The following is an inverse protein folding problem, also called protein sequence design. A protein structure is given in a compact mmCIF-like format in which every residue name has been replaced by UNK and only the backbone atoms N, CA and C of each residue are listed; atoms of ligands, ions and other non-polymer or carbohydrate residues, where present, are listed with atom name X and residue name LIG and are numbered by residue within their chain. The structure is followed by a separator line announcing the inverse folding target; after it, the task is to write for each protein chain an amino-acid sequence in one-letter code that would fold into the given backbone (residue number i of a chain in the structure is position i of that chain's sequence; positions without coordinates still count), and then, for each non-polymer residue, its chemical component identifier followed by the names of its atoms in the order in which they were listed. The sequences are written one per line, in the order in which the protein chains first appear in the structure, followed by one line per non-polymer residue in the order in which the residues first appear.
data_IF_756675462104
#
_entry.id   IF_756675462104
#
_cell.length_a   1.000
_cell.length_b   1.000
_cell.length_c   1.000
_cell.angle_alpha   90.00
_cell.angle_beta   90.00
_cell.angle_gamma   90.00
#
_symmetry.space_group_name_H-M   'P 1'
#
loop_
_entity.id
_entity.type
_entity.pdbx_description
1 polymer ?
#
# COMPACT_ATOMS: atom_id res chain seq x y z
N UNK A 1 -20.80 8.68 10.34
CA UNK A 1 -20.96 8.03 8.92
C UNK A 1 -22.23 9.02 8.14
N UNK A 2 -22.51 9.40 8.15
CA UNK A 2 -23.12 10.92 7.28
C UNK A 2 -22.03 11.70 6.64
N UNK A 3 -20.63 11.63 6.87
CA UNK A 3 -19.96 12.11 6.02
C UNK A 3 -19.44 10.56 4.52
N UNK A 4 -19.26 9.63 5.30
CA UNK A 4 -19.45 8.47 4.33
C UNK A 4 -20.04 8.38 3.53
N UNK A 5 -21.69 8.28 3.26
CA UNK A 5 -22.23 8.58 2.80
C UNK A 5 -22.34 9.29 1.79
N UNK A 6 -22.43 10.70 2.09
CA UNK A 6 -21.84 11.92 1.53
C UNK A 6 -20.91 11.68 -0.06
N UNK A 7 -19.54 10.87 0.65
CA UNK A 7 -18.68 10.51 -0.33
C UNK A 7 -18.52 9.13 -0.91
N UNK A 8 -19.80 8.75 -0.81
CA UNK A 8 -20.42 7.87 -1.71
C UNK A 8 -21.13 8.01 -2.44
N UNK A 9 -21.82 9.30 -1.91
CA UNK A 9 -23.23 9.69 -3.01
C UNK A 9 -22.31 10.60 -3.96
N UNK A 10 -21.17 11.18 -4.07
CA UNK A 10 -20.55 12.02 -4.98
C UNK A 10 -19.33 11.22 -5.88
N UNK A 11 -19.25 9.46 -5.14
CA UNK A 11 -18.74 8.26 -6.43
C UNK A 11 -19.91 7.77 -7.03
N UNK A 12 -21.32 7.97 -6.78
CA UNK A 12 -22.08 7.74 -7.49
C UNK A 12 -22.34 8.08 -8.73
N UNK A 13 -22.47 9.70 -8.38
CA UNK A 13 -22.86 11.12 -8.97
C UNK A 13 -21.58 10.88 -10.73
N UNK A 14 -20.18 11.02 -9.93
CA UNK A 14 -19.03 10.64 -11.20
C UNK A 14 -19.55 9.45 -12.19
N UNK A 15 -20.09 8.07 -11.52
CA UNK A 15 -20.28 7.04 -12.13
C UNK A 15 -21.41 7.26 -13.32
N UNK A 16 -22.31 7.60 -12.83
CA UNK A 16 -23.61 8.00 -13.19
C UNK A 16 -23.98 9.14 -14.34
N UNK A 17 -22.83 10.12 -14.31
CA UNK A 17 -22.00 11.37 -15.21
C UNK A 17 -21.60 10.76 -16.68
N UNK A 18 -20.32 10.04 -15.68
CA UNK A 18 -19.58 9.53 -16.93
C UNK A 18 -20.49 8.34 -17.95
N UNK A 19 -20.92 7.79 -17.22
CA UNK A 19 -22.12 6.57 -17.68
C UNK A 19 -23.02 7.49 -19.06
N UNK A 20 -23.82 8.81 -18.61
CA UNK A 20 -24.78 9.04 -19.48
C UNK A 20 -24.22 10.05 -20.19
N UNK A 21 -22.74 10.48 -20.45
CA UNK A 21 -21.97 10.98 -21.33
C UNK A 21 -21.36 9.96 -22.72
N UNK A 22 -21.46 8.77 -21.79
CA UNK A 22 -20.47 7.73 -22.63
C UNK A 22 -21.81 7.18 -23.51
N UNK A 23 -23.04 7.20 -23.12
CA UNK A 23 -24.51 7.26 -23.86
C UNK A 23 -24.86 7.93 -24.63
N UNK A 24 -24.38 9.20 -24.26
CA UNK A 24 -24.62 10.10 -25.04
C UNK A 24 -23.96 10.08 -26.45
N UNK A 25 -22.68 9.72 -26.70
CA UNK A 25 -21.73 9.17 -27.53
C UNK A 25 -22.12 8.24 -28.01
N UNK A 26 -22.85 7.27 -27.77
CA UNK A 26 -23.51 5.58 -28.17
C UNK A 26 -22.43 5.04 -27.79
N UNK A 27 -21.68 5.19 -27.23
CA UNK A 27 -20.92 3.94 -26.61
C UNK A 27 -21.36 2.92 -25.68
N UNK A 28 -21.55 2.94 -24.34
CA UNK A 28 -22.41 1.77 -23.63
C UNK A 28 -23.31 3.24 -23.00
N UNK A 29 -25.14 2.25 -22.18
CA UNK A 29 -25.51 2.88 -20.61
C UNK A 29 -24.74 2.58 -19.84
N UNK A 30 -25.75 3.20 -18.79
CA UNK A 30 -25.40 2.72 -17.32
C UNK A 30 -26.18 1.71 -16.78
N UNK A 31 -26.65 0.37 -17.99
CA UNK A 31 -27.10 -0.58 -17.48
C UNK A 31 -26.03 -1.49 -17.95
N UNK A 32 -25.11 -0.98 -18.90
CA UNK A 32 -24.02 -1.68 -19.40
C UNK A 32 -22.83 -2.12 -18.51
N UNK A 33 -22.83 -0.83 -17.77
CA UNK A 33 -21.89 -0.77 -16.20
C UNK A 33 -22.48 -1.93 -15.88
N UNK A 34 -23.58 -1.65 -15.12
CA UNK A 34 -24.34 -2.50 -14.05
C UNK A 34 -23.97 -3.95 -14.40
N UNK A 35 -24.51 -4.35 -15.75
CA UNK A 35 -24.00 -5.64 -16.28
C UNK A 35 -22.75 -6.09 -16.05
N UNK A 36 -21.87 -5.69 -16.58
CA UNK A 36 -20.59 -5.81 -16.77
C UNK A 36 -19.81 -6.21 -15.20
N UNK A 37 -20.34 -5.25 -14.35
CA UNK A 37 -19.91 -5.63 -12.56
C UNK A 37 -20.66 -6.99 -12.71
N UNK A 38 -21.81 -7.42 -12.26
CA UNK A 38 -22.58 -8.39 -12.12
C UNK A 38 -21.80 -9.90 -12.70
N UNK A 39 -21.78 -9.38 -13.89
CA UNK A 39 -20.86 -10.59 -14.66
C UNK A 39 -19.22 -10.72 -14.14
N UNK A 40 -18.85 -10.13 -14.23
CA UNK A 40 -17.65 -9.73 -13.34
C UNK A 40 -17.70 -10.64 -11.88
N UNK A 41 -18.17 -10.33 -11.01
CA UNK A 41 -18.89 -10.54 -9.38
C UNK A 41 -19.00 -12.01 -9.34
N UNK A 42 -20.27 -12.32 -11.01
CA UNK A 42 -20.53 -14.01 -10.89
C UNK A 42 -19.21 -14.85 -10.97
N UNK A 43 -18.77 -14.71 -12.21
CA UNK A 43 -17.81 -15.16 -12.60
C UNK A 43 -16.37 -15.50 -12.11
N UNK A 44 -16.30 -14.39 -11.14
CA UNK A 44 -14.56 -14.49 -10.26
C UNK A 44 -14.94 -15.31 -8.62
N UNK A 45 -16.49 -15.13 -8.08
CA UNK A 45 -16.79 -15.40 -6.98
C UNK A 45 -17.27 -16.84 -7.38
N UNK A 46 -17.60 -17.68 -7.83
CA UNK A 46 -18.60 -19.34 -8.34
C UNK A 46 -18.81 -19.71 -7.13
N UNK A 47 -17.87 -19.83 -5.94
CA UNK A 47 -17.84 -20.40 -4.48
C UNK A 47 -19.24 -19.88 -3.73
N UNK A 48 -19.81 -18.41 -4.41
CA UNK A 48 -20.76 -17.66 -3.87
C UNK A 48 -22.09 -17.91 -5.00
N UNK A 49 -21.97 -18.31 -5.91
CA UNK A 49 -23.10 -17.98 -7.16
C UNK A 49 -23.52 -19.64 -7.62
N UNK A 50 -22.36 -20.63 -7.73
CA UNK A 50 -23.00 -22.07 -7.95
C UNK A 50 -24.12 -22.85 -6.46
N UNK A 51 -24.84 -23.44 -7.36
CA UNK A 51 -25.38 -23.87 -6.64
C UNK A 51 -24.90 -25.44 -6.18
N UNK A 52 -23.95 -26.01 -6.64
CA UNK A 52 -23.18 -26.98 -6.42
C UNK A 52 -22.01 -27.08 -4.96
N UNK A 53 -22.15 -25.80 -4.60
CA UNK A 53 -20.86 -26.06 -3.32
C UNK A 53 -19.83 -26.58 -3.44
N UNK A 54 -18.68 -26.23 -4.43
CA UNK A 54 -17.35 -26.73 -4.28
C UNK A 54 -16.84 -26.35 -3.26
N UNK A 55 -15.95 -27.13 -2.50
CA UNK A 55 -14.75 -27.32 -1.35
C UNK A 55 -14.42 -25.79 -0.82
N UNK A 56 -15.00 -25.46 -0.06
CA UNK A 56 -14.67 -23.71 0.13
C UNK A 56 -12.97 -23.97 0.84
N UNK A 57 -12.89 -25.13 1.17
CA UNK A 57 -11.06 -24.48 1.05
C UNK A 57 -10.02 -24.76 0.34
N UNK A 58 -10.40 -24.46 -1.01
CA UNK A 58 -9.53 -24.02 -1.96
C UNK A 58 -9.27 -22.80 -2.07
N UNK A 59 -7.80 -22.03 -1.57
CA UNK A 59 -7.75 -20.72 -1.18
C UNK A 59 -8.27 -19.84 -2.07
N UNK A 60 -9.63 -18.90 -2.00
CA UNK A 60 -10.50 -18.39 -2.85
C UNK A 60 -9.28 -16.83 -3.40
N UNK A 61 -8.25 -16.34 -2.35
CA UNK A 61 -7.16 -15.35 -3.25
C UNK A 61 -6.54 -16.11 -4.37
N UNK A 62 -6.08 -17.21 -4.92
CA UNK A 62 -5.43 -17.62 -5.57
C UNK A 62 -6.29 -17.90 -6.78
N UNK A 63 -7.39 -18.61 -6.48
CA UNK A 63 -8.01 -18.89 -7.87
C UNK A 63 -8.81 -17.50 -8.49
N UNK A 64 -8.80 -16.53 -7.59
CA UNK A 64 -9.55 -15.48 -8.25
C UNK A 64 -8.70 -14.66 -9.11
N UNK A 65 -7.41 -14.73 -8.31
CA UNK A 65 -5.85 -14.06 -9.23
C UNK A 65 -5.88 -14.83 -10.34
N UNK A 66 -6.17 -16.02 -10.18
CA UNK A 66 -5.40 -17.30 -12.15
C UNK A 66 -6.79 -16.46 -12.65
N UNK A 67 -8.31 -16.35 -12.37
CA UNK A 67 -9.72 -16.19 -13.03
C UNK A 67 -8.91 -14.44 -13.68
N UNK A 68 -8.53 -13.63 -12.80
CA UNK A 68 -8.19 -12.63 -13.65
C UNK A 68 -7.36 -12.15 -14.67
N UNK A 69 -6.23 -13.05 -14.21
CA UNK A 69 -5.14 -13.41 -15.38
C UNK A 69 -5.81 -13.60 -16.65
N UNK A 70 -6.50 -14.68 -16.62
CA UNK A 70 -7.20 -15.54 -17.61
C UNK A 70 -8.38 -14.69 -18.50
N UNK A 71 -8.73 -13.85 -17.48
CA UNK A 71 -9.83 -13.01 -17.96
C UNK A 71 -9.20 -11.88 -18.94
N UNK A 72 -8.22 -11.16 -18.70
CA UNK A 72 -7.05 -10.15 -19.04
C UNK A 72 -6.46 -10.46 -20.03
N UNK A 73 -6.14 -11.75 -20.43
CA UNK A 73 -4.90 -12.09 -21.45
C UNK A 73 -4.02 -12.01 -20.93
N UNK A 74 -3.50 -11.74 -19.86
CA UNK A 74 -2.41 -11.29 -18.80
C UNK A 74 -0.88 -12.15 -19.35
N UNK A 75 -0.01 -11.76 -19.88
CA UNK A 75 1.40 -12.48 -20.47
C UNK A 75 1.62 -12.85 -19.41
N UNK A 76 2.31 -11.62 -18.42
CA UNK A 76 3.40 -12.36 -17.39
C UNK A 76 2.47 -12.12 -15.87
N UNK A 77 3.02 -12.53 -14.97
CA UNK A 77 2.66 -12.50 -13.14
C UNK A 77 2.48 -10.99 -12.99
N UNK A 78 3.35 -10.16 -13.44
CA UNK A 78 2.83 -8.35 -13.06
C UNK A 78 2.46 -7.89 -13.50
N UNK A 79 1.65 -8.16 -14.72
CA UNK A 79 1.10 -7.10 -15.71
C UNK A 79 -0.31 -6.65 -15.44
N UNK A 80 -0.32 -5.36 -15.30
CA UNK A 80 -1.15 -4.70 -14.96
C UNK A 80 -1.20 -4.46 -13.24
N UNK A 81 0.26 -4.45 -12.80
CA UNK A 81 0.48 -3.28 -12.01
C UNK A 81 1.36 -2.32 -12.29
N UNK A 82 0.07 -1.17 -11.76
CA UNK A 82 0.51 0.35 -11.97
C UNK A 82 1.63 0.81 -11.40
N UNK A 83 2.61 1.40 -12.24
CA UNK A 83 3.85 1.99 -12.37
C UNK A 83 4.19 2.97 -11.44
N UNK A 84 3.16 3.91 -11.38
CA UNK A 84 3.05 5.45 -10.28
C UNK A 84 2.43 5.41 -9.12
N UNK A 85 2.57 3.98 -8.60
CA UNK A 85 2.04 3.94 -6.89
C UNK A 85 3.41 4.56 -6.33
N UNK A 86 3.16 4.93 -4.99
CA UNK A 86 4.19 4.98 -3.72
C UNK A 86 4.81 3.79 -3.81
N UNK A 87 6.24 3.32 -3.48
CA UNK A 87 7.36 2.27 -3.53
C UNK A 87 6.85 1.34 -2.57
N UNK A 88 6.62 1.65 -1.32
CA UNK A 88 6.28 0.83 -0.33
C UNK A 88 4.96 0.23 -0.98
N UNK A 89 4.29 0.84 -1.45
CA UNK A 89 2.85 0.14 -1.69
C UNK A 89 3.03 -0.64 -3.15
N UNK A 90 3.52 -0.34 -3.81
CA UNK A 90 3.96 -1.06 -4.81
C UNK A 90 4.63 -2.39 -4.81
N UNK A 91 5.58 -2.23 -3.72
CA UNK A 91 6.37 -3.07 -3.10
C UNK A 91 5.62 -4.42 -2.62
N UNK A 92 4.39 -4.07 -1.55
CA UNK A 92 3.38 -4.93 -1.24
C UNK A 92 2.58 -5.00 -1.77
N UNK A 93 2.50 -5.13 -3.33
CA UNK A 93 1.51 -5.43 -4.14
C UNK A 93 2.54 -7.11 -5.27
N UNK A 94 3.54 -6.02 -5.67
CA UNK A 94 4.50 -7.18 -6.15
C UNK A 94 4.42 -8.39 -5.39
N UNK A 95 4.61 -8.26 -3.90
CA UNK A 95 5.25 -9.59 -3.29
C UNK A 95 3.80 -10.11 -3.18
N UNK A 96 2.46 -9.57 -2.72
CA UNK A 96 1.21 -10.23 -2.79
C UNK A 96 0.89 -11.43 -3.91
N UNK A 97 1.58 -10.60 -4.90
CA UNK A 97 0.97 -11.54 -6.44
C UNK A 97 2.13 -12.73 -6.44
N UNK A 98 3.13 -12.10 -6.23
CA UNK A 98 4.06 -13.41 -6.11
C UNK A 98 3.65 -14.87 -5.28
N UNK A 99 3.65 -14.73 -3.70
CA UNK A 99 3.23 -15.37 -2.77
C UNK A 99 1.73 -16.20 -3.05
N UNK A 100 0.55 -14.85 -3.64
CA UNK A 100 -0.60 -15.59 -3.77
C UNK A 100 -0.58 -16.85 -4.93
N UNK A 101 0.60 -16.82 -6.22
CA UNK A 101 0.72 -17.87 -6.68
C UNK A 101 2.07 -19.15 -6.48
N UNK A 102 2.02 -19.00 -4.96
CA UNK A 102 3.10 -19.71 -4.82
C UNK A 102 4.66 -19.96 -4.70
N UNK A 103 5.03 -18.60 -5.25
CA UNK A 103 6.29 -18.37 -5.73
C UNK A 103 7.11 -17.73 -4.45
N UNK A 104 6.88 -17.65 -3.83
CA UNK A 104 6.97 -16.33 -2.32
C UNK A 104 8.60 -16.96 -2.29
N UNK A 105 9.14 -18.09 -2.55
CA UNK A 105 10.86 -18.50 -3.26
C UNK A 105 11.48 -17.79 -3.99
N UNK A 106 10.77 -17.16 -4.50
CA UNK A 106 11.43 -16.03 -5.50
C UNK A 106 11.67 -14.97 -5.34
N UNK A 107 11.09 -14.48 -3.93
CA UNK A 107 10.79 -13.16 -3.89
C UNK A 107 12.22 -13.04 -2.85
N UNK A 108 12.72 -13.76 -2.10
CA UNK A 108 14.27 -13.79 -1.98
C UNK A 108 15.16 -14.64 -2.77
N UNK A 109 16.77 -14.33 -2.96
CA UNK A 109 17.70 -15.24 -3.23
C UNK A 109 17.82 -16.15 -2.55
N UNK A 110 18.17 -17.07 -3.26
CA UNK A 110 18.90 -18.49 -1.62
C UNK A 110 19.56 -17.49 -1.08
N UNK A 111 20.63 -16.80 -1.34
CA UNK A 111 22.01 -16.13 -0.86
C UNK A 111 21.21 -14.92 0.26
N UNK A 112 20.14 -14.87 -0.07
CA UNK A 112 19.83 -13.53 0.99
C UNK A 112 19.02 -14.05 2.36
N UNK A 113 19.12 -13.89 3.25
CA UNK A 113 19.24 -14.56 4.73
C UNK A 113 17.83 -13.95 5.28
N UNK A 114 16.69 -15.14 4.97
CA UNK A 114 15.48 -13.91 5.48
C UNK A 114 15.36 -13.67 6.26
N UNK A 115 16.18 -13.77 8.05
CA UNK A 115 16.08 -13.34 8.72
C UNK A 115 16.43 -11.70 8.70
N UNK A 116 15.98 -11.08 9.06
CA UNK A 116 15.86 -9.51 9.07
C UNK A 116 16.79 -9.20 9.79
N UNK A 117 17.34 -9.60 10.85
CA UNK A 117 18.29 -9.21 11.74
C UNK A 117 19.54 -9.22 11.21
N UNK A 118 19.98 -9.98 9.94
CA UNK A 118 21.05 -10.68 9.51
C UNK A 118 21.26 -9.49 8.35
N UNK A 119 19.82 -9.16 7.78
CA UNK A 119 20.15 -8.03 6.18
C UNK A 119 20.29 -6.64 7.17
N UNK A 120 19.79 -6.38 8.44
CA UNK A 120 20.62 -5.02 8.96
C UNK A 120 21.67 -5.36 9.30
N UNK A 121 22.42 -6.25 9.73
CA UNK A 121 23.48 -6.13 10.01
C UNK A 121 24.64 -6.12 8.69
N UNK A 122 24.03 -7.02 7.64
CA UNK A 122 24.68 -6.96 6.60
C UNK A 122 24.67 -5.00 5.98
N UNK A 123 23.60 -5.37 5.88
CA UNK A 123 23.77 -3.58 5.54
C UNK A 123 24.62 -2.46 6.27
N UNK A 124 24.90 -2.59 7.39
CA UNK A 124 25.71 -1.73 8.63
C UNK A 124 26.84 -2.17 7.90
N UNK A 125 27.54 -3.67 8.26
CA UNK A 125 28.68 -3.72 8.21
C UNK A 125 29.59 -3.61 6.80
N UNK A 126 28.50 -3.19 5.45
CA UNK A 126 29.29 -3.13 4.32
C UNK A 126 29.69 -1.78 3.87
N UNK A 127 30.72 -0.94 4.10
CA UNK A 127 31.47 0.15 3.74
C UNK A 127 31.81 0.22 1.98
N UNK A 128 31.45 -0.37 1.70
CA UNK A 128 31.52 -0.06 -0.42
C UNK A 128 30.69 0.53 -0.74
N UNK A 129 31.22 1.75 -1.07
CA UNK A 129 30.05 3.08 -1.38
C UNK A 129 29.43 2.70 -2.67
N UNK A 130 29.84 1.77 -3.59
CA UNK A 130 29.38 2.04 -5.22
C UNK A 130 28.16 0.94 -5.23
N UNK A 131 27.59 0.20 -3.85
CA UNK A 131 26.25 -1.09 -3.70
C UNK A 131 25.73 -0.42 -2.62
N UNK A 132 25.61 0.87 -2.04
CA UNK A 132 24.68 1.24 -0.94
C UNK A 132 23.16 1.78 -1.08
N UNK A 133 23.45 2.20 -2.39
CA UNK A 133 21.64 1.84 -2.63
C UNK A 133 21.13 0.79 -3.16
N UNK A 134 21.35 -0.13 -3.67
CA UNK A 134 21.06 -1.15 -4.13
C UNK A 134 20.76 -2.08 -2.96
N UNK A 135 21.94 -1.97 -1.73
CA UNK A 135 21.16 -2.44 -0.52
C UNK A 135 20.47 -2.18 0.39
N UNK A 136 20.66 -0.88 -0.20
CA UNK A 136 19.14 -0.01 1.10
C UNK A 136 17.59 -0.84 -0.09
N UNK A 137 17.53 -0.47 -1.08
CA UNK A 137 16.70 -1.15 -1.99
C UNK A 137 16.55 -2.66 -1.08
N UNK A 138 17.27 -3.53 -1.29
CA UNK A 138 16.86 -4.65 -1.03
C UNK A 138 16.33 -4.72 0.59
N UNK A 139 17.03 -4.21 1.36
CA UNK A 139 16.49 -4.12 2.70
C UNK A 139 15.51 -3.71 3.12
N UNK A 140 14.98 -2.40 2.28
CA UNK A 140 13.44 -2.12 1.97
C UNK A 140 12.29 -3.27 1.59
N UNK A 141 12.60 -3.71 0.56
CA UNK A 141 12.28 -4.80 0.32
C UNK A 141 11.94 -5.81 1.13
N UNK A 142 12.86 -6.26 1.45
CA UNK A 142 12.91 -7.47 3.26
C UNK A 142 12.05 -6.71 4.18
N UNK A 143 11.93 -5.18 4.48
CA UNK A 143 11.38 -5.05 5.36
C UNK A 143 9.93 -4.86 5.22
N UNK A 144 9.61 -4.61 3.97
CA UNK A 144 8.03 -4.67 3.62
C UNK A 144 7.48 -6.26 3.98
N UNK A 145 8.31 -6.84 3.52
CA UNK A 145 7.91 -8.11 3.29
C UNK A 145 7.51 -8.78 4.87
N UNK A 146 8.86 -8.56 5.46
CA UNK A 146 8.47 -8.87 7.55
C UNK A 146 7.35 -8.33 7.89
N UNK A 147 7.16 -6.77 7.41
CA UNK A 147 5.90 -6.20 7.96
C UNK A 147 4.32 -6.35 7.36
N UNK A 148 4.13 -7.14 6.06
CA UNK A 148 3.54 -7.98 6.08
C UNK A 148 2.91 -9.33 6.35
N UNK A 149 3.97 -9.92 6.47
CA UNK A 149 3.80 -11.03 7.57
C UNK A 149 3.38 -10.89 9.06
N UNK A 150 3.40 -9.89 9.16
CA UNK A 150 2.89 -9.07 11.04
C UNK A 150 1.49 -8.62 10.72
N UNK A 151 0.69 -8.70 9.58
CA UNK A 151 -0.36 -7.85 9.03
C UNK A 151 -0.03 -6.41 9.08
N UNK A 152 0.97 -5.69 9.20
CA UNK A 152 1.18 -4.80 9.01
C UNK A 152 1.51 -4.03 7.44
N UNK A 153 0.76 -2.86 7.63
CA UNK A 153 0.42 -2.13 5.91
C UNK A 153 1.83 -0.93 5.91
N UNK A 154 2.66 -1.81 5.53
CA UNK A 154 3.98 -0.48 5.29
C UNK A 154 3.65 1.32 4.97
N UNK A 155 2.89 1.36 4.52
CA UNK A 155 2.78 2.54 3.68
C UNK A 155 1.69 3.17 4.28
N UNK A 156 0.76 2.70 5.00
CA UNK A 156 0.06 3.36 5.76
C UNK A 156 0.85 3.51 7.55
N UNK A 157 1.53 2.77 7.47
CA UNK A 157 2.34 2.77 9.09
C UNK A 157 3.31 4.14 9.03
N UNK A 158 4.05 3.94 7.78
CA UNK A 158 5.10 5.65 7.46
C UNK A 158 3.99 6.67 7.46
N UNK A 159 3.04 6.36 7.09
CA UNK A 159 2.33 7.73 6.67
C UNK A 159 1.68 8.43 7.94
N UNK A 160 1.44 7.53 9.01
CA UNK A 160 0.90 7.55 10.20
C UNK A 160 1.84 8.40 11.41
N UNK A 161 2.89 7.35 10.68
CA UNK A 161 4.35 7.96 11.84
C UNK A 161 4.63 9.61 11.04
N UNK A 162 4.80 9.59 9.98
CA UNK A 162 4.94 11.19 9.08
C UNK A 162 4.45 12.38 9.87
N UNK A 163 2.72 11.58 9.86
CA UNK A 163 1.48 12.50 10.43
C UNK A 163 1.51 12.94 11.94
N UNK A 164 1.90 11.92 12.78
CA UNK A 164 2.24 11.88 14.31
C UNK A 164 3.41 12.71 14.53
N UNK A 165 4.23 12.52 13.88
CA UNK A 165 5.86 13.52 14.06
C UNK A 165 5.77 15.19 13.41
N UNK A 166 4.85 15.42 12.74
CA UNK A 166 4.46 16.55 11.84
C UNK A 166 3.30 17.47 12.66
N UNK A 167 2.58 16.72 13.48
CA UNK A 167 1.59 17.50 14.37
C UNK A 167 1.87 17.24 15.72
N UNK A 168 3.36 16.73 16.25
CA UNK A 168 4.33 16.94 17.30
C UNK A 168 5.42 17.74 17.64
N UNK A 169 5.69 18.16 15.96
CA UNK A 169 6.45 18.99 15.63
C UNK A 169 5.63 20.68 15.68
N UNK A 170 4.50 20.60 15.19
CA UNK A 170 3.52 21.61 15.14
C UNK A 170 3.39 22.06 16.80
N UNK A 171 2.71 21.57 17.33
CA UNK A 171 2.93 20.89 19.10
C UNK A 171 3.50 21.82 19.84
N UNK A 172 5.37 21.43 19.48
CA UNK A 172 6.49 22.38 19.97
C UNK A 172 6.37 23.68 19.27
N UNK A 173 6.37 23.94 17.87
CA UNK A 173 6.57 25.21 17.59
C UNK A 173 5.38 26.21 18.17
N UNK A 174 4.15 25.79 18.56
CA UNK A 174 3.00 26.54 19.38
C UNK A 174 3.52 26.87 21.18
N UNK A 175 4.36 25.84 21.54
CA UNK A 175 5.11 26.01 22.80
C UNK A 175 6.25 27.22 22.75
N UNK A 176 7.12 26.71 21.95
CA UNK A 176 7.83 27.96 21.38
C UNK A 176 8.00 29.09 21.35
N UNK A 177 6.50 29.76 20.66
CA UNK A 177 6.09 30.82 20.49
C UNK A 177 5.36 31.21 21.88
N UNK A 178 4.73 30.40 22.62
CA UNK A 178 4.25 30.95 24.25
C UNK A 178 5.72 31.10 24.93
N UNK A 179 6.60 30.96 24.51
CA UNK A 179 7.64 30.96 25.39
C UNK A 179 8.22 32.46 25.10
N UNK A 180 7.68 33.12 23.76
CA UNK A 180 8.39 34.51 23.07
C UNK A 180 9.06 34.39 21.99
N UNK A 181 9.57 33.07 21.48
CA UNK A 181 10.75 32.64 20.57
C UNK A 181 9.92 31.87 19.24
N UNK A 182 11.19 32.32 18.40
CA UNK A 182 10.69 31.58 17.11
C UNK A 182 11.82 30.72 17.10
N UNK A 183 11.21 29.15 16.34
CA UNK A 183 11.80 28.41 16.14
C UNK A 183 12.94 28.22 15.20
N UNK A 184 12.90 29.40 13.91
CA UNK A 184 14.14 29.54 13.07
C UNK A 184 15.25 30.64 13.50
N UNK A 185 15.00 31.12 14.85
CA UNK A 185 16.03 31.81 15.23
C UNK A 185 16.47 31.45 16.18
N UNK A 186 16.62 29.99 16.88
CA UNK A 186 16.89 29.44 17.81
C UNK A 186 18.21 28.77 17.46
N UNK A 187 19.37 28.28 18.27
CA UNK A 187 20.68 27.19 17.86
C UNK A 187 20.31 25.80 17.85
N UNK A 188 20.33 25.20 17.64
CA UNK A 188 20.13 23.76 17.26
C UNK A 188 20.28 23.27 18.80
N UNK A 189 21.41 24.03 19.63
CA UNK A 189 21.33 23.36 21.61
C UNK A 189 20.49 23.76 22.26
N UNK A 190 19.87 25.11 21.96
CA UNK A 190 18.61 26.03 22.55
C UNK A 190 17.85 24.73 22.11
N UNK A 191 17.29 24.68 20.85
CA UNK A 191 16.30 23.63 20.47
C UNK A 191 16.11 22.37 20.76
N UNK A 192 17.38 21.47 20.91
CA UNK A 192 17.19 20.41 21.94
C UNK A 192 16.89 20.71 23.13
N UNK A 193 17.05 22.05 23.86
CA UNK A 193 16.65 21.59 25.64
C UNK A 193 15.78 21.43 25.28
N UNK A 194 14.69 23.05 24.83
CA UNK A 194 13.43 23.02 24.42
C UNK A 194 12.63 21.80 24.10
N UNK A 195 12.91 20.98 23.25
CA UNK A 195 12.18 19.82 23.19
C UNK A 195 12.07 18.63 24.12
N UNK A 196 13.57 18.56 24.72
CA UNK A 196 13.23 17.38 25.92
C UNK A 196 12.14 18.10 26.78
N UNK A 197 12.35 19.44 27.54
CA UNK A 197 10.87 19.98 28.21
C UNK A 197 9.97 19.81 27.98
N UNK A 198 9.47 20.15 26.42
CA UNK A 198 8.14 19.84 25.80
C UNK A 198 8.02 18.33 25.78
N UNK A 199 9.02 17.16 25.87
CA UNK A 199 8.28 16.12 25.70
C UNK A 199 8.51 15.74 27.40
N UNK A 200 8.60 16.62 28.51
CA UNK A 200 8.58 15.81 29.90
C UNK A 200 7.35 15.98 30.27
N UNK A 201 6.55 17.22 29.62
CA UNK A 201 5.28 17.89 30.22
C UNK A 201 4.15 16.89 30.18
#
# INVERSE_FOLDING_TARGET
MDNLKEELGDVLFQIIFHAALAEKEGYFSMQDVADGVRDKMVRRHPFVFDKNGGDSTISAPREWEKRKRIEKNRKYLLSGVPKGLPSLLLTCIIQKKVSSNGLQDLLFPEDLPVDLKQQISRFLEDDREMDREKKAGIFLFALVHYLQEKGIEPELALHRSDTDFMSRLRSFEDFVMQKGKNLSDMSPEETLRLWKDFIAE
#
